data_IF_643317392411
#
_entry.id   IF_643317392411
#
_cell.length_a   1.000
_cell.length_b   1.000
_cell.length_c   1.000
_cell.angle_alpha   90.00
_cell.angle_beta   90.00
_cell.angle_gamma   90.00
#
_symmetry.space_group_name_H-M   'P 1'
#
loop_
_entity.id
_entity.type
_entity.pdbx_description
1 polymer ?
#
# COMPACT_ATOMS: atom_id res chain seq x y z
N UNK A 1 45.11 14.39 -58.92
CA UNK A 1 44.54 12.63 -58.83
C UNK A 1 44.40 12.66 -57.27
N UNK A 2 43.07 12.29 -56.96
CA UNK A 2 42.79 11.30 -56.16
C UNK A 2 42.45 11.54 -54.53
N UNK A 3 40.52 11.81 -54.39
CA UNK A 3 40.55 12.03 -53.61
C UNK A 3 39.47 10.82 -52.83
N UNK A 4 40.28 10.39 -51.67
CA UNK A 4 39.50 9.25 -51.21
C UNK A 4 39.16 9.55 -50.06
N UNK A 5 38.15 10.08 -49.47
CA UNK A 5 37.25 10.02 -48.01
C UNK A 5 36.74 8.89 -48.17
N UNK A 6 36.91 7.86 -46.63
CA UNK A 6 36.47 7.17 -46.55
C UNK A 6 35.03 7.04 -46.12
N UNK A 7 34.16 6.12 -47.15
CA UNK A 7 32.50 6.15 -46.57
C UNK A 7 32.26 5.49 -45.38
N UNK A 8 31.60 6.09 -44.73
CA UNK A 8 31.00 4.93 -43.28
C UNK A 8 29.86 4.68 -44.00
N UNK A 9 29.67 3.39 -44.09
CA UNK A 9 28.65 2.46 -45.01
C UNK A 9 27.45 3.17 -43.50
N UNK A 10 26.02 3.32 -44.11
CA UNK A 10 24.91 3.82 -43.85
C UNK A 10 24.15 2.91 -43.12
N UNK A 11 24.18 2.20 -42.19
CA UNK A 11 22.77 0.86 -41.87
C UNK A 11 21.71 1.23 -42.48
N UNK A 12 20.75 -0.01 -42.85
CA UNK A 12 19.86 0.38 -43.68
C UNK A 12 18.31 0.77 -42.65
N UNK A 13 17.65 1.60 -43.30
CA UNK A 13 16.39 1.96 -43.01
C UNK A 13 15.41 1.10 -42.50
N UNK A 14 15.46 0.99 -41.07
CA UNK A 14 13.99 0.25 -40.34
C UNK A 14 12.96 1.15 -41.19
N UNK A 15 11.88 -0.37 -41.76
CA UNK A 15 10.85 0.02 -41.90
C UNK A 15 10.10 0.34 -40.77
N UNK A 16 9.19 1.15 -41.00
CA UNK A 16 8.08 1.41 -40.10
C UNK A 16 6.94 0.33 -39.64
N UNK A 17 6.93 -0.54 -38.98
CA UNK A 17 6.44 -1.80 -38.27
C UNK A 17 5.53 -0.77 -37.61
N UNK A 18 4.25 -0.95 -38.78
CA UNK A 18 3.00 -0.40 -37.89
C UNK A 18 2.69 -1.35 -36.54
N UNK A 19 2.81 -0.69 -35.69
CA UNK A 19 2.57 -1.20 -34.07
C UNK A 19 0.81 -1.97 -34.28
N UNK A 20 0.60 -2.82 -34.77
CA UNK A 20 -1.11 -3.04 -34.00
C UNK A 20 -1.20 -2.80 -32.56
N UNK A 21 -1.96 -1.51 -32.22
CA UNK A 21 -2.33 -1.75 -30.84
C UNK A 21 -3.50 -2.91 -30.33
N UNK A 22 -2.85 -3.75 -29.42
CA UNK A 22 -3.89 -4.59 -28.62
C UNK A 22 -4.96 -3.85 -28.58
N UNK A 23 -6.74 -4.44 -29.36
CA UNK A 23 -7.64 -3.47 -28.13
C UNK A 23 -7.36 -4.50 -26.93
N UNK A 24 -7.53 -3.53 -26.12
CA UNK A 24 -7.19 -3.91 -24.49
C UNK A 24 -8.27 -4.72 -24.41
N UNK A 25 -8.32 -5.83 -23.88
CA UNK A 25 -9.55 -6.95 -23.48
C UNK A 25 -10.32 -5.80 -22.04
N UNK A 26 -11.43 -6.06 -22.60
CA UNK A 26 -12.44 -5.42 -21.64
C UNK A 26 -12.20 -6.04 -20.16
N UNK A 27 -11.74 -4.97 -18.69
CA UNK A 27 -11.32 -5.31 -17.75
C UNK A 27 -12.08 -6.46 -17.22
N UNK A 28 -11.38 -7.92 -17.30
CA UNK A 28 -11.73 -9.24 -16.63
C UNK A 28 -12.63 -8.54 -15.59
N UNK A 29 -14.01 -8.72 -15.11
CA UNK A 29 -15.11 -8.80 -14.22
C UNK A 29 -14.28 -9.10 -12.73
N UNK A 30 -13.62 -8.66 -12.01
CA UNK A 30 -12.97 -9.35 -11.30
C UNK A 30 -14.09 -10.16 -10.03
N UNK A 31 -14.15 -10.75 -10.14
CA UNK A 31 -15.20 -11.49 -9.13
C UNK A 31 -14.72 -11.05 -7.88
N UNK A 32 -15.01 -10.33 -7.47
CA UNK A 32 -14.86 -10.06 -5.46
C UNK A 32 -15.33 -11.53 -4.94
N UNK A 33 -14.25 -12.05 -4.50
CA UNK A 33 -14.07 -13.31 -3.53
C UNK A 33 -14.93 -12.99 -2.30
N UNK A 34 -16.17 -13.04 -1.66
CA UNK A 34 -17.32 -12.63 -1.31
C UNK A 34 -16.91 -12.42 0.12
N UNK A 35 -15.57 -12.14 0.41
CA UNK A 35 -15.12 -11.74 2.28
C UNK A 35 -15.65 -10.42 2.49
N UNK A 36 -15.90 -9.40 1.51
CA UNK A 36 -16.23 -8.20 1.80
C UNK A 36 -17.58 -7.90 1.64
N UNK A 37 -18.33 -9.17 1.27
CA UNK A 37 -19.80 -9.07 1.14
C UNK A 37 -20.38 -9.08 2.18
N UNK A 38 -20.31 -9.28 3.52
CA UNK A 38 -20.97 -8.99 4.57
C UNK A 38 -20.45 -7.79 5.37
N UNK A 39 -20.62 -6.73 5.09
CA UNK A 39 -20.67 -5.53 5.41
C UNK A 39 -22.14 -5.21 5.73
N UNK A 40 -22.36 -5.82 6.60
CA UNK A 40 -24.18 -5.30 6.98
C UNK A 40 -24.26 -4.26 7.36
N UNK A 41 -24.91 -3.52 6.32
CA UNK A 41 -24.97 -2.16 6.29
C UNK A 41 -25.72 -1.18 7.61
N UNK A 42 -24.17 -0.69 7.65
CA UNK A 42 -24.48 0.07 9.19
C UNK A 42 -25.28 1.40 8.65
N UNK A 43 -26.23 1.72 9.00
CA UNK A 43 -26.95 3.16 8.78
C UNK A 43 -26.11 4.29 9.43
N UNK A 44 -24.69 3.90 9.80
CA UNK A 44 -23.50 5.22 10.44
C UNK A 44 -22.82 5.01 9.19
N UNK A 45 -22.51 6.40 8.73
CA UNK A 45 -21.46 6.94 7.73
C UNK A 45 -20.17 6.01 8.08
N UNK A 46 -19.76 5.11 7.20
CA UNK A 46 -17.95 4.76 7.67
C UNK A 46 -17.36 6.36 7.33
N UNK A 47 -17.42 7.14 6.95
CA UNK A 47 -16.32 8.43 6.83
C UNK A 47 -16.24 9.13 8.10
N UNK A 48 -17.21 8.90 9.13
CA UNK A 48 -17.21 9.17 10.43
C UNK A 48 -16.38 8.35 11.37
N UNK A 49 -16.46 6.79 11.14
CA UNK A 49 -15.11 6.06 12.03
C UNK A 49 -13.56 6.92 12.02
N UNK A 50 -13.50 7.15 10.78
CA UNK A 50 -12.68 7.87 10.59
C UNK A 50 -11.76 9.30 10.23
N UNK A 51 -13.29 10.11 10.77
CA UNK A 51 -13.29 11.50 10.84
C UNK A 51 -11.92 12.11 11.60
N UNK A 52 -11.33 13.03 11.01
CA UNK A 52 -10.08 13.49 12.16
C UNK A 52 -8.39 12.92 11.45
N UNK A 53 -8.24 11.82 10.75
CA UNK A 53 -7.07 11.14 10.52
C UNK A 53 -6.26 11.84 9.55
N UNK A 54 -6.51 12.96 8.84
CA UNK A 54 -6.14 14.31 8.19
C UNK A 54 -5.36 14.97 8.71
N UNK A 55 -5.80 14.96 10.41
CA UNK A 55 -4.99 15.99 11.47
C UNK A 55 -4.33 15.92 12.00
N UNK A 56 -4.08 14.38 11.72
CA UNK A 56 -2.90 13.44 12.71
C UNK A 56 -1.34 13.40 11.88
N UNK A 57 -0.48 13.86 12.94
CA UNK A 57 0.92 14.08 12.50
C UNK A 57 1.34 12.32 12.37
N UNK A 58 2.47 12.09 11.19
CA UNK A 58 2.81 11.10 11.19
C UNK A 58 3.98 10.63 12.36
N UNK A 59 3.89 9.73 12.97
CA UNK A 59 4.89 9.51 14.06
C UNK A 59 5.99 7.92 13.98
N UNK A 60 6.73 7.49 14.50
CA UNK A 60 7.26 6.10 14.34
C UNK A 60 6.12 5.32 14.60
N UNK A 61 6.30 4.30 13.92
CA UNK A 61 4.91 2.95 14.14
C UNK A 61 5.23 2.46 15.45
N UNK A 62 6.38 2.56 16.38
CA UNK A 62 6.13 2.31 17.48
C UNK A 62 5.29 3.13 18.79
N UNK A 63 5.68 4.16 18.24
CA UNK A 63 4.82 5.57 19.06
C UNK A 63 3.03 5.63 18.68
N UNK A 64 2.91 4.93 17.60
CA UNK A 64 1.70 4.51 16.77
C UNK A 64 1.00 3.49 17.76
N UNK A 65 1.89 2.14 17.70
CA UNK A 65 1.23 1.54 17.87
C UNK A 65 1.59 0.81 19.48
N UNK A 66 1.75 1.71 20.35
CA UNK A 66 1.48 1.68 21.54
C UNK A 66 0.40 1.54 22.21
N UNK A 67 -0.53 1.69 21.91
CA UNK A 67 -1.59 1.03 22.71
C UNK A 67 -1.92 -0.42 22.11
N UNK A 68 -1.60 -0.73 21.41
CA UNK A 68 -1.48 -2.11 21.11
C UNK A 68 -0.71 -2.97 21.97
N UNK A 69 0.45 -2.73 22.78
CA UNK A 69 1.32 -3.26 23.49
C UNK A 69 0.65 -4.40 24.30
N UNK A 70 0.98 -5.44 24.51
CA UNK A 70 -0.21 -6.63 25.21
C UNK A 70 -0.96 -6.96 24.44
N UNK A 71 -1.73 -6.34 23.55
CA UNK A 71 -2.63 -6.89 22.99
C UNK A 71 -2.21 -7.64 21.55
N UNK A 72 -1.81 -7.06 20.99
CA UNK A 72 -0.76 -7.76 19.78
C UNK A 72 -0.04 -8.61 20.24
N UNK A 73 -0.05 -10.01 19.94
CA UNK A 73 1.22 -10.73 20.24
C UNK A 73 2.33 -10.90 19.29
N UNK A 74 3.20 -10.46 20.04
CA UNK A 74 4.79 -10.62 19.12
C UNK A 74 4.92 -9.10 18.42
N UNK A 75 4.15 -7.72 18.88
CA UNK A 75 3.85 -6.86 18.21
C UNK A 75 5.10 -5.79 17.73
N UNK A 76 6.22 -5.89 18.85
CA UNK A 76 7.69 -5.54 18.44
C UNK A 76 8.05 -6.05 17.40
N UNK A 77 7.99 -7.44 17.24
CA UNK A 77 8.76 -8.47 16.44
C UNK A 77 8.36 -7.84 15.00
N UNK A 78 6.88 -8.07 14.99
CA UNK A 78 5.68 -7.80 13.51
C UNK A 78 6.27 -6.33 13.01
N UNK A 79 6.56 -5.22 13.83
CA UNK A 79 7.28 -4.14 13.34
C UNK A 79 8.48 -4.54 12.94
N UNK A 80 9.51 -4.84 13.71
CA UNK A 80 11.08 -5.02 13.45
C UNK A 80 11.11 -5.37 11.81
N UNK A 81 10.22 -6.44 11.63
CA UNK A 81 9.90 -7.80 10.61
C UNK A 81 9.29 -7.00 9.20
N UNK A 82 8.46 -5.82 9.56
CA UNK A 82 7.80 -5.08 8.52
C UNK A 82 8.98 -4.48 7.80
N UNK A 83 9.64 -3.46 8.94
CA UNK A 83 10.31 -2.35 8.46
C UNK A 83 12.02 -3.07 8.09
N UNK A 84 12.32 -4.50 7.97
CA UNK A 84 13.22 -5.01 7.78
C UNK A 84 12.91 -5.33 6.08
N UNK A 85 11.52 -5.48 5.61
CA UNK A 85 10.90 -6.60 4.73
C UNK A 85 10.75 -5.21 3.39
N UNK A 86 11.13 -4.14 4.09
CA UNK A 86 11.13 -2.89 3.58
C UNK A 86 12.28 -2.15 3.21
N UNK A 87 12.29 -1.90 1.40
CA UNK A 87 13.55 -1.56 0.89
C UNK A 87 13.01 -0.03 1.21
N UNK A 88 14.52 0.96 1.52
CA UNK A 88 14.70 1.85 1.63
C UNK A 88 16.10 2.44 1.14
N UNK A 89 16.52 3.44 0.83
CA UNK A 89 15.41 4.47 0.24
C UNK A 89 14.30 4.12 -1.13
N UNK A 90 13.12 4.57 -0.83
CA UNK A 90 12.35 3.75 -2.04
C UNK A 90 12.07 4.81 -3.22
N UNK A 91 11.91 4.47 -4.25
CA UNK A 91 11.25 5.05 -5.39
C UNK A 91 10.00 6.28 -4.92
N UNK A 92 9.26 6.49 -3.89
CA UNK A 92 7.90 7.14 -3.22
C UNK A 92 8.78 7.91 -2.99
N UNK A 93 9.65 8.13 -2.13
CA UNK A 93 10.26 8.54 -0.92
C UNK A 93 9.49 8.65 0.12
N UNK A 94 8.94 7.26 0.47
CA UNK A 94 8.41 7.24 1.24
C UNK A 94 9.46 6.76 2.89
N UNK A 95 9.17 7.34 3.84
CA UNK A 95 9.94 6.59 4.89
C UNK A 95 10.62 5.64 5.64
N UNK A 96 10.66 4.87 6.24
CA UNK A 96 10.83 3.51 6.34
C UNK A 96 9.72 3.07 7.46
N UNK A 97 9.13 3.61 8.01
CA UNK A 97 8.19 3.76 8.77
C UNK A 97 6.83 3.60 8.24
N UNK A 98 6.97 4.37 7.06
CA UNK A 98 5.26 4.61 6.26
C UNK A 98 5.16 3.16 5.45
N UNK A 99 6.56 2.81 5.15
CA UNK A 99 6.38 1.26 4.21
C UNK A 99 6.08 0.41 5.19
N UNK A 100 7.17 0.22 5.92
CA UNK A 100 6.45 -0.56 7.25
C UNK A 100 4.78 -0.63 7.30
N UNK A 101 4.59 0.57 7.44
CA UNK A 101 2.98 0.20 8.24
C UNK A 101 2.06 0.09 6.73
N UNK A 102 2.27 0.15 5.76
CA UNK A 102 1.80 0.05 4.71
C UNK A 102 1.88 -1.41 4.89
N UNK A 103 2.96 -2.28 4.58
CA UNK A 103 3.65 -3.22 4.51
C UNK A 103 2.39 -4.58 5.79
N UNK A 104 2.58 -4.22 6.92
CA UNK A 104 1.83 -4.30 7.81
C UNK A 104 0.17 -4.65 7.74
N UNK A 105 -0.38 -2.90 6.84
CA UNK A 105 -1.56 -3.30 6.34
C UNK A 105 -2.19 -4.06 5.02
N UNK A 106 -1.11 -4.45 4.49
CA UNK A 106 -1.47 -5.59 2.89
C UNK A 106 -0.91 -6.88 3.71
N UNK A 107 -0.53 -6.67 4.57
CA UNK A 107 0.09 -8.34 5.50
C UNK A 107 -1.05 -8.77 5.80
N UNK A 108 -1.72 -10.29 4.80
CA UNK A 108 -2.23 -11.20 5.22
C UNK A 108 -1.99 -12.25 5.67
N UNK A 109 -0.93 -12.02 6.13
CA UNK A 109 -0.68 -12.89 6.98
C UNK A 109 -1.43 -14.02 8.70
N UNK A 110 -2.15 -15.17 8.97
CA UNK A 110 -2.55 -15.83 9.48
C UNK A 110 -2.11 -15.60 10.69
N UNK A 111 -3.32 -14.95 11.89
CA UNK A 111 -3.24 -14.82 13.18
C UNK A 111 -3.43 -13.83 13.93
N UNK A 112 -2.87 -13.68 15.13
CA UNK A 112 -2.97 -11.95 15.88
C UNK A 112 -1.71 -11.10 14.98
N UNK A 113 -2.39 -10.73 13.95
CA UNK A 113 -1.65 -9.61 13.51
C UNK A 113 -2.01 -8.34 13.65
N UNK A 114 -1.27 -6.91 13.17
CA UNK A 114 -1.82 -6.08 13.24
C UNK A 114 -2.94 -5.79 12.69
N UNK A 115 -2.59 -5.80 11.11
CA UNK A 115 -4.18 -6.04 9.92
C UNK A 115 -5.35 -6.25 11.24
N UNK A 116 -5.41 -7.53 11.75
CA UNK A 116 -6.31 -8.53 11.85
C UNK A 116 -7.15 -7.47 13.18
N UNK A 117 -6.29 -6.94 13.58
CA UNK A 117 -6.59 -5.99 15.41
C UNK A 117 -7.23 -4.79 14.86
N UNK A 118 -7.23 -3.76 13.43
CA UNK A 118 -7.77 -2.83 12.86
C UNK A 118 -8.97 -3.45 12.44
N UNK A 119 -8.96 -4.52 11.43
CA UNK A 119 -10.17 -4.96 10.86
C UNK A 119 -11.60 -5.81 11.86
N UNK A 120 -10.64 -5.70 13.58
CA UNK A 120 -11.67 -6.37 14.39
C UNK A 120 -12.53 -4.29 14.78
N UNK A 121 -11.50 -3.80 15.05
CA UNK A 121 -11.44 -2.49 15.64
C UNK A 121 -12.89 -2.05 15.05
N UNK A 122 -12.48 -1.88 13.51
CA UNK A 122 -13.67 -1.57 12.38
C UNK A 122 -14.96 -2.33 12.48
N UNK A 123 -14.71 -3.61 12.49
CA UNK A 123 -16.10 -4.24 12.81
C UNK A 123 -16.82 -3.83 14.25
N UNK A 124 -16.10 -3.48 15.22
CA UNK A 124 -16.90 -2.96 16.38
C UNK A 124 -17.08 -1.66 16.54
N UNK A 125 -16.95 -0.50 15.38
CA UNK A 125 -17.31 0.51 15.39
C UNK A 125 -16.55 1.19 16.51
N UNK A 126 -15.24 0.81 16.64
CA UNK A 126 -14.65 1.30 18.25
C UNK A 126 -13.42 2.31 17.70
N UNK A 127 -13.84 3.31 17.17
CA UNK A 127 -12.84 4.59 17.07
C UNK A 127 -11.59 4.51 17.96
N UNK A 128 -11.63 4.42 18.97
CA UNK A 128 -11.00 4.49 20.50
C UNK A 128 -9.24 3.62 19.58
N UNK A 129 -9.54 2.46 19.32
CA UNK A 129 -8.90 1.42 18.88
C UNK A 129 -8.60 1.77 17.61
N UNK A 130 -9.19 2.85 16.65
CA UNK A 130 -8.95 3.03 15.48
C UNK A 130 -7.78 4.31 15.12
N UNK A 131 -8.29 4.73 16.24
CA UNK A 131 -6.81 6.14 16.26
C UNK A 131 -5.67 6.36 15.77
N UNK A 132 -5.10 4.64 17.20
CA UNK A 132 -3.64 4.83 16.44
C UNK A 132 -3.44 4.38 14.65
N UNK A 133 -4.37 4.50 14.15
CA UNK A 133 -4.27 4.10 12.64
C UNK A 133 -3.82 5.15 12.17
N UNK A 134 -4.80 5.88 12.18
CA UNK A 134 -5.21 7.20 11.75
C UNK A 134 -4.11 7.70 11.34
N UNK A 135 -2.78 7.83 11.97
CA UNK A 135 -1.83 8.57 11.38
C UNK A 135 -1.22 7.94 10.30
N UNK A 136 -1.47 6.66 9.65
CA UNK A 136 -1.09 5.71 8.47
C UNK A 136 -2.05 6.03 7.95
N UNK A 137 -3.53 6.17 7.64
CA UNK A 137 -4.41 5.91 7.16
C UNK A 137 -4.16 7.21 5.85
N UNK A 138 -3.48 8.41 6.05
CA UNK A 138 -3.41 9.00 4.94
C UNK A 138 -2.04 8.75 3.54
N UNK A 139 -1.31 7.56 4.04
CA UNK A 139 -0.98 7.14 2.88
C UNK A 139 -1.39 6.52 2.41
N UNK A 140 -2.97 6.33 2.72
CA UNK A 140 -3.71 5.41 1.30
C UNK A 140 -5.13 5.88 0.15
N UNK A 141 -4.72 7.56 0.77
CA UNK A 141 -5.55 8.78 0.45
C UNK A 141 -4.97 9.30 -0.95
N UNK A 142 -3.61 8.12 -1.66
CA UNK A 142 -3.10 9.40 -2.75
C UNK A 142 -3.59 9.29 -3.99
#
# INVERSE_FOLDING_TARGET
>A
MGCCCSKAEVAPSHSEQKYIVPKAAEPEKVETNGRYNKIGISTTDPSLLIEGYEKESLCSLEEALKPFDGKISRLNEQIRDAKSKCYYPNEHHLTQDESAALYLYLSQEKGDTVYNSLEQSWNKNNRAEMMPWFKYLKLLKS
#
